data_IF_978872795767
#
_entry.id   IF_978872795767
#
_cell.length_a   1.000
_cell.length_b   1.000
_cell.length_c   1.000
_cell.angle_alpha   90.00
_cell.angle_beta   90.00
_cell.angle_gamma   90.00
#
_symmetry.space_group_name_H-M   'P 1'
#
loop_
_entity.id
_entity.type
_entity.pdbx_description
1 polymer ?
#
# COMPACT_ATOMS: atom_id res chain seq x y z
N UNK A 1 -43.32 -9.00 5.27
CA UNK A 1 -41.80 -9.28 4.85
C UNK A 1 -41.03 -10.62 4.81
N UNK A 2 -40.80 -11.51 3.72
CA UNK A 2 -40.42 -12.66 3.76
C UNK A 2 -38.46 -12.69 3.50
N UNK A 3 -37.49 -13.38 4.14
CA UNK A 3 -36.43 -13.82 3.92
C UNK A 3 -36.30 -14.40 2.20
N UNK A 4 -35.48 -13.66 1.32
CA UNK A 4 -35.07 -14.57 0.42
C UNK A 4 -34.83 -15.56 0.27
N UNK A 5 -34.83 -17.43 0.06
CA UNK A 5 -34.15 -18.04 0.08
C UNK A 5 -32.69 -17.90 -0.15
N UNK A 6 -32.76 -17.36 -1.37
CA UNK A 6 -31.13 -17.18 -2.14
C UNK A 6 -31.01 -15.11 -1.87
N UNK A 7 -29.98 -15.59 -1.03
CA UNK A 7 -29.77 -13.96 -0.60
C UNK A 7 -28.90 -13.54 -1.87
N UNK A 8 -29.09 -12.33 -2.54
CA UNK A 8 -28.39 -11.65 -3.13
C UNK A 8 -28.02 -10.36 -3.31
N UNK A 9 -27.17 -9.85 -3.88
CA UNK A 9 -27.19 -8.16 -4.36
C UNK A 9 -27.46 -7.91 -5.33
N UNK A 10 -28.48 -6.71 -5.71
CA UNK A 10 -28.79 -6.49 -7.05
C UNK A 10 -27.99 -5.35 -7.20
N UNK A 11 -27.56 -4.31 -6.68
CA UNK A 11 -26.52 -3.69 -6.88
C UNK A 11 -25.69 -3.10 -5.54
N UNK A 12 -24.06 -2.49 -6.46
CA UNK A 12 -23.33 -2.34 -5.34
C UNK A 12 -22.65 -0.74 -5.74
N UNK A 13 -22.24 -0.19 -4.81
CA UNK A 13 -21.98 1.13 -4.91
C UNK A 13 -20.55 1.74 -4.18
N UNK A 14 -19.51 1.91 -5.16
CA UNK A 14 -17.63 2.40 -4.16
C UNK A 14 -18.20 3.21 -3.24
N UNK A 15 -18.03 3.17 -1.91
CA UNK A 15 -18.16 3.72 -0.51
C UNK A 15 -17.07 5.15 -0.80
N UNK A 16 -16.00 5.16 -1.20
CA UNK A 16 -15.23 6.24 -1.43
C UNK A 16 -15.58 6.84 -2.57
N UNK A 17 -15.99 7.13 -3.65
CA UNK A 17 -16.95 7.56 -4.86
C UNK A 17 -18.63 8.00 -4.48
N UNK A 18 -18.70 7.44 -3.82
CA UNK A 18 -19.88 8.17 -3.06
C UNK A 18 -19.74 9.11 -2.38
N UNK A 19 -18.62 9.31 -1.35
CA UNK A 19 -18.39 10.14 -0.59
C UNK A 19 -17.64 11.44 -1.50
N UNK A 20 -17.04 11.40 -2.50
CA UNK A 20 -16.52 12.32 -3.36
C UNK A 20 -17.84 13.09 -3.73
N UNK A 21 -19.00 12.37 -3.66
CA UNK A 21 -20.30 13.23 -4.32
C UNK A 21 -20.55 14.00 -3.59
N UNK A 22 -20.90 13.72 -1.99
CA UNK A 22 -22.16 13.80 -1.18
C UNK A 22 -20.84 14.81 -0.69
N UNK A 23 -20.04 14.84 -0.29
CA UNK A 23 -18.72 16.08 0.43
C UNK A 23 -18.44 16.83 -0.72
N UNK A 24 -18.89 16.60 -1.90
CA UNK A 24 -18.41 17.72 -2.99
C UNK A 24 -16.76 18.01 -3.40
N UNK A 25 -16.40 16.51 -3.14
CA UNK A 25 -14.36 16.80 -2.90
C UNK A 25 -14.16 16.55 -4.61
N UNK A 26 -12.96 17.12 -4.67
CA UNK A 26 -12.22 16.56 -6.07
C UNK A 26 -12.11 15.09 -6.48
N UNK A 27 -11.62 14.46 -5.40
CA UNK A 27 -11.08 13.03 -5.22
C UNK A 27 -11.41 12.33 -3.81
N UNK A 28 -11.14 10.85 -4.14
CA UNK A 28 -10.85 10.31 -3.40
C UNK A 28 -10.21 10.60 -1.93
N UNK A 29 -9.33 10.73 -2.16
CA UNK A 29 -8.44 11.45 -0.98
C UNK A 29 -8.60 12.61 -0.15
N UNK A 30 -9.50 13.07 -0.42
CA UNK A 30 -10.04 14.41 0.20
C UNK A 30 -11.36 14.10 0.85
N UNK A 31 -11.73 12.91 0.83
CA UNK A 31 -12.85 12.01 1.59
C UNK A 31 -12.35 11.82 3.23
N UNK A 32 -13.03 12.14 4.31
CA UNK A 32 -12.84 11.28 5.21
C UNK A 32 -12.14 10.05 5.66
N UNK A 33 -12.59 9.09 4.96
CA UNK A 33 -12.14 8.14 5.04
C UNK A 33 -10.62 8.11 4.57
N UNK A 34 -10.11 9.17 4.27
CA UNK A 34 -8.60 9.04 4.34
C UNK A 34 -7.51 10.68 5.24
N UNK A 35 -8.62 11.33 5.95
CA UNK A 35 -8.09 12.11 6.68
C UNK A 35 -7.07 11.82 7.64
N UNK A 36 -7.21 10.78 8.32
CA UNK A 36 -6.20 10.26 9.49
C UNK A 36 -4.96 9.78 8.69
N UNK A 37 -5.12 8.30 7.65
CA UNK A 37 -3.65 8.06 7.21
C UNK A 37 -3.31 9.17 6.66
N UNK A 38 -3.55 10.11 5.82
CA UNK A 38 -3.19 11.35 4.86
C UNK A 38 -2.29 12.07 5.85
N UNK A 39 -3.02 13.16 7.19
CA UNK A 39 -2.15 13.05 7.71
C UNK A 39 -0.88 12.72 9.05
N UNK A 40 -0.88 11.92 8.86
CA UNK A 40 0.05 10.75 9.71
C UNK A 40 1.05 10.73 8.83
N UNK A 41 0.69 10.23 7.23
CA UNK A 41 1.63 10.68 6.40
C UNK A 41 2.26 11.45 6.41
N UNK A 42 2.01 12.94 6.18
CA UNK A 42 2.52 14.29 6.08
C UNK A 42 3.50 14.75 7.52
N UNK A 43 2.92 13.76 8.32
CA UNK A 43 3.66 13.90 9.77
C UNK A 43 5.09 13.20 9.13
N UNK A 44 5.39 12.47 8.49
CA UNK A 44 6.74 11.58 7.79
C UNK A 44 7.44 12.03 7.01
N UNK A 45 7.01 12.38 5.84
CA UNK A 45 7.37 13.04 4.72
C UNK A 45 8.05 13.90 4.77
N UNK A 46 9.16 14.34 3.80
CA UNK A 46 9.94 15.44 3.63
C UNK A 46 9.61 16.05 2.50
N UNK A 47 9.05 15.91 1.61
CA UNK A 47 9.00 15.98 0.24
C UNK A 47 7.88 15.92 -0.23
N UNK A 48 6.82 16.75 -0.35
CA UNK A 48 5.52 16.91 -0.92
C UNK A 48 5.64 16.22 -2.67
N UNK A 49 4.39 15.01 -2.99
CA UNK A 49 4.02 15.09 -4.16
C UNK A 49 3.05 14.03 -4.19
N UNK A 50 1.79 14.35 -4.60
CA UNK A 50 0.49 14.29 -4.48
C UNK A 50 0.00 13.36 -5.35
N UNK A 51 0.89 12.69 -6.38
CA UNK A 51 0.97 11.71 -6.81
C UNK A 51 1.57 10.10 -6.29
N UNK A 52 2.75 10.49 -5.56
CA UNK A 52 3.28 9.55 -4.11
C UNK A 52 2.15 8.81 -3.29
N UNK A 53 1.99 9.89 -2.68
CA UNK A 53 1.09 10.19 -1.72
C UNK A 53 -0.19 9.53 -1.73
N UNK A 54 -0.78 9.37 -2.80
CA UNK A 54 -2.15 8.87 -3.16
C UNK A 54 -1.70 7.04 -3.51
N UNK A 55 -0.13 6.89 -4.07
CA UNK A 55 -0.15 5.19 -4.09
C UNK A 55 0.27 5.11 -2.95
N UNK A 56 0.57 5.38 -2.24
CA UNK A 56 1.22 5.14 -0.61
C UNK A 56 -0.46 5.11 0.37
N UNK A 57 -0.79 6.05 0.63
CA UNK A 57 -2.33 5.69 1.13
C UNK A 57 -3.22 5.01 0.36
N UNK A 58 -3.69 4.74 -0.50
CA UNK A 58 -4.03 3.47 -1.57
C UNK A 58 -3.78 2.46 -1.12
N UNK A 59 -2.42 2.23 -1.47
CA UNK A 59 -1.78 0.63 -1.34
C UNK A 59 -1.65 0.27 -0.04
N UNK A 60 -1.61 0.89 1.32
CA UNK A 60 -1.19 0.48 2.20
C UNK A 60 -2.85 0.48 2.82
N UNK A 61 -4.09 1.03 2.41
CA UNK A 61 -5.30 0.78 2.51
C UNK A 61 -5.34 -0.36 2.00
N UNK A 62 -5.36 -1.10 1.12
CA UNK A 62 -5.95 -1.70 0.01
C UNK A 62 -5.52 -3.06 0.99
N UNK A 63 -3.51 -2.68 1.27
CA UNK A 63 -3.10 -4.16 1.88
C UNK A 63 -3.66 -4.20 3.39
N UNK A 64 -4.05 -3.72 3.90
CA UNK A 64 -5.05 -3.50 5.53
C UNK A 64 -6.13 -4.39 5.36
N UNK A 65 -7.25 -4.00 4.19
CA UNK A 65 -7.84 -4.53 4.42
C UNK A 65 -7.86 -6.21 3.65
N UNK A 66 -6.90 -6.34 2.97
CA UNK A 66 -6.51 -7.50 2.31
C UNK A 66 -6.07 -8.71 3.26
N UNK A 67 -5.23 -7.93 4.45
CA UNK A 67 -4.10 -9.09 5.15
C UNK A 67 -5.52 -9.22 5.97
N UNK A 68 -6.25 -8.73 6.41
CA UNK A 68 -7.75 -9.14 7.60
C UNK A 68 -8.81 -9.85 7.07
N UNK A 69 -8.95 -10.17 5.86
CA UNK A 69 -9.52 -10.81 5.02
C UNK A 69 -8.50 -12.15 4.22
N UNK A 70 -7.87 -12.41 5.21
CA UNK A 70 -6.98 -13.66 5.40
C UNK A 70 -5.55 -13.87 4.39
N UNK A 71 -5.80 -12.58 2.84
CA UNK A 71 -4.86 -12.38 2.25
C UNK A 71 -3.42 -12.29 2.36
N UNK A 72 -2.70 -13.16 2.97
CA UNK A 72 -1.16 -12.84 3.41
C UNK A 72 -0.11 -12.51 2.21
N UNK A 73 0.49 -11.89 2.56
CA UNK A 73 1.60 -11.52 1.21
C UNK A 73 2.46 -12.73 1.00
N UNK A 74 2.59 -12.70 -0.14
CA UNK A 74 3.01 -13.85 -0.80
C UNK A 74 3.50 -13.85 -2.03
N UNK A 75 3.84 -15.05 -2.87
CA UNK A 75 5.15 -15.16 -4.11
C UNK A 75 3.62 -15.92 -5.53
N UNK A 76 2.87 -16.07 -5.20
CA UNK A 76 1.96 -16.49 -5.66
C UNK A 76 0.41 -16.03 -5.90
N UNK A 77 -0.72 -15.90 -6.66
CA UNK A 77 -2.11 -15.73 -6.78
C UNK A 77 -2.32 -14.11 -5.88
N UNK A 78 -3.26 -13.43 -5.53
CA UNK A 78 -4.00 -12.67 -4.50
C UNK A 78 -2.69 -11.79 -3.80
N UNK A 79 -1.74 -13.51 -2.91
CA UNK A 79 -0.53 -12.55 -2.12
C UNK A 79 0.22 -11.91 -2.60
N UNK A 80 0.58 -12.41 -3.80
CA UNK A 80 1.22 -11.62 -4.98
C UNK A 80 1.32 -10.20 -5.19
N UNK A 81 -0.05 -10.07 -5.13
CA UNK A 81 -0.62 -8.76 -5.29
C UNK A 81 -0.54 -7.59 -3.82
N UNK A 82 -0.91 -8.32 -2.91
CA UNK A 82 -0.57 -7.70 -1.68
C UNK A 82 0.77 -7.61 -1.39
N UNK A 83 1.72 -8.24 -1.75
CA UNK A 83 3.12 -8.20 -1.49
C UNK A 83 3.48 -6.93 -2.35
N UNK A 84 2.97 -6.61 -3.72
CA UNK A 84 3.29 -5.97 -4.91
C UNK A 84 3.00 -4.34 -4.32
N UNK A 85 1.37 -4.29 -3.36
CA UNK A 85 1.21 -2.74 -3.35
C UNK A 85 2.14 -2.56 -2.34
N UNK A 86 2.61 -3.71 -1.33
CA UNK A 86 3.33 -2.96 0.34
C UNK A 86 4.68 -2.64 -0.68
N UNK A 87 4.90 -3.26 -1.41
CA UNK A 87 6.73 -2.94 -1.77
C UNK A 87 6.73 -1.61 -2.88
N UNK A 88 5.45 -1.39 -3.72
CA UNK A 88 5.29 -0.02 -4.30
C UNK A 88 5.18 0.88 -3.37
N UNK A 89 4.37 1.18 -2.29
CA UNK A 89 4.02 2.06 -0.97
C UNK A 89 5.59 2.29 -0.77
N UNK A 90 6.45 0.97 -0.50
CA UNK A 90 7.66 1.97 0.45
C UNK A 90 8.55 2.43 -0.27
N UNK A 91 8.64 2.16 -1.87
CA UNK A 91 9.21 2.48 -3.17
C UNK A 91 9.17 4.13 -3.22
N UNK A 92 7.52 4.49 -3.15
CA UNK A 92 7.05 5.82 -3.75
C UNK A 92 7.56 6.81 -1.78
N UNK A 93 7.18 6.15 -0.50
CA UNK A 93 7.92 6.56 0.28
C UNK A 93 9.23 6.96 0.44
N UNK A 94 9.98 5.84 -0.36
CA UNK A 94 11.76 6.43 -0.45
C UNK A 94 11.55 8.00 -1.26
N UNK A 95 10.88 7.92 -1.94
CA UNK A 95 10.67 9.38 -2.61
C UNK A 95 10.16 10.81 -2.52
N UNK A 96 9.03 10.34 -1.05
CA UNK A 96 9.01 11.33 -0.24
C UNK A 96 9.73 11.82 1.09
N UNK A 97 11.01 11.06 0.65
CA UNK A 97 12.04 11.20 2.02
C UNK A 97 11.66 10.37 2.97
N UNK A 98 10.82 9.32 3.19
CA UNK A 98 10.61 8.72 4.40
C UNK A 98 11.16 7.46 4.19
N UNK A 99 12.53 7.72 5.36
CA UNK A 99 13.52 6.47 5.43
C UNK A 99 13.22 4.99 6.08
N UNK A 100 12.81 5.48 7.63
CA UNK A 100 12.06 5.01 8.32
C UNK A 100 11.19 3.81 8.28
N UNK A 101 10.65 2.88 8.60
CA UNK A 101 9.62 1.99 8.76
C UNK A 101 8.50 2.79 8.92
N UNK A 102 6.95 2.81 7.96
CA UNK A 102 6.25 3.53 8.51
C UNK A 102 4.79 3.38 7.92
N UNK A 103 4.53 1.79 7.53
CA UNK A 103 3.59 1.18 6.60
C UNK A 103 2.38 0.90 8.13
N UNK A 104 3.30 0.14 9.10
CA UNK A 104 2.04 0.05 9.87
C UNK A 104 1.63 1.11 10.82
N UNK A 105 2.44 2.46 11.00
CA UNK A 105 1.92 3.94 11.35
C UNK A 105 0.34 4.19 10.40
N UNK A 106 0.61 4.02 8.84
CA UNK A 106 -0.50 4.78 8.13
C UNK A 106 -1.62 3.24 8.25
N UNK A 107 -1.43 1.95 8.54
CA UNK A 107 -2.18 1.37 8.65
C UNK A 107 -3.03 1.09 9.74
N UNK A 108 -2.39 1.44 11.19
CA UNK A 108 -3.27 2.18 12.28
C UNK A 108 -4.31 3.10 12.03
N UNK A 109 -4.04 3.97 11.25
CA UNK A 109 -5.18 5.34 10.92
C UNK A 109 -6.03 5.01 10.30
N UNK A 110 -5.43 3.98 9.14
CA UNK A 110 -6.20 2.89 8.13
C UNK A 110 -7.65 2.05 9.04
N UNK A 111 -6.97 1.64 10.20
CA UNK A 111 -8.02 0.63 10.96
C UNK A 111 -8.89 1.87 12.10
N UNK A 112 -8.18 2.95 12.45
CA UNK A 112 -8.80 3.96 13.73
C UNK A 112 -10.05 4.21 12.77
N UNK A 113 -9.71 4.46 11.13
CA UNK A 113 -11.22 5.76 10.40
C UNK A 113 -12.14 4.58 10.09
N UNK A 114 -12.00 3.23 10.47
CA UNK A 114 -12.62 2.06 10.51
C UNK A 114 -13.42 1.35 11.99
N UNK A 115 -13.65 2.30 12.89
CA UNK A 115 -14.15 1.62 14.09
C UNK A 115 -15.35 0.65 13.85
N UNK A 116 -16.46 0.44 13.21
CA UNK A 116 -17.50 -0.32 13.22
C UNK A 116 -16.63 -1.93 12.38
N UNK A 117 -15.56 -2.22 12.08
CA UNK A 117 -14.87 -3.15 11.27
C UNK A 117 -13.97 -3.73 12.22
N UNK A 118 -14.02 -5.42 12.35
CA UNK A 118 -12.92 -5.69 13.01
C UNK A 118 -11.76 -6.17 12.32
N UNK A 119 -10.85 -5.63 12.64
CA UNK A 119 -9.51 -5.93 12.43
C UNK A 119 -8.96 -6.65 13.21
N UNK A 120 -7.37 -8.02 12.35
CA UNK A 120 -6.90 -8.76 13.51
C UNK A 120 -5.31 -8.25 13.64
N UNK A 121 -5.05 -8.27 14.75
CA UNK A 121 -3.66 -8.02 15.46
C UNK A 121 -2.86 -8.69 13.96
N UNK A 122 -3.09 -9.56 13.88
CA UNK A 122 -2.33 -10.21 12.31
C UNK A 122 -1.62 -8.93 11.21
N UNK A 123 -3.03 -8.10 11.05
CA UNK A 123 -2.25 -7.08 10.10
C UNK A 123 -1.11 -6.52 10.17
N UNK A 124 -1.39 -5.85 11.42
CA UNK A 124 0.20 -4.79 11.69
C UNK A 124 1.47 -5.61 11.51
N UNK A 125 1.38 -6.89 12.15
CA UNK A 125 2.65 -7.86 12.12
C UNK A 125 2.82 -8.17 10.35
N UNK A 126 2.16 -8.57 9.93
CA UNK A 126 2.14 -8.73 8.58
C UNK A 126 3.03 -7.84 7.75
N UNK A 127 2.08 -6.46 8.06
CA UNK A 127 2.89 -5.06 7.15
C UNK A 127 3.55 -5.19 7.34
N UNK A 128 4.24 -5.21 9.31
CA UNK A 128 5.89 -4.60 9.49
C UNK A 128 6.59 -5.66 8.67
N UNK A 129 6.62 -7.23 8.88
CA UNK A 129 7.52 -8.26 8.59
C UNK A 129 7.67 -8.46 6.89
N UNK A 130 6.62 -7.81 6.12
CA UNK A 130 7.25 -7.64 4.84
C UNK A 130 7.90 -6.35 4.58
N UNK A 131 7.75 -5.40 5.38
CA UNK A 131 8.33 -3.66 5.12
C UNK A 131 9.52 -4.15 5.60
N UNK A 132 10.38 -4.41 6.77
CA UNK A 132 11.43 -5.01 6.93
C UNK A 132 12.57 -6.06 6.23
N UNK A 133 11.18 -7.16 5.48
CA UNK A 133 11.90 -7.82 4.78
C UNK A 133 12.72 -7.32 3.34
N UNK A 134 11.42 -6.25 2.87
CA UNK A 134 11.43 -5.56 2.00
C UNK A 134 12.88 -4.78 1.65
N UNK A 135 12.91 -3.37 2.81
CA UNK A 135 14.00 -2.32 2.92
C UNK A 135 15.23 -2.95 2.85
N UNK A 136 15.56 -4.64 3.26
CA UNK A 136 16.25 -5.09 3.33
C UNK A 136 17.42 -6.02 2.21
N UNK A 137 15.94 -5.82 1.39
CA UNK A 137 16.16 -6.60 0.39
C UNK A 137 16.42 -5.46 -0.76
N UNK A 138 15.88 -4.08 -0.74
CA UNK A 138 15.69 -2.95 -1.62
C UNK A 138 17.34 -2.61 -1.19
N UNK A 139 17.70 -2.36 -0.18
CA UNK A 139 18.98 -1.86 0.24
C UNK A 139 20.19 -2.53 -0.31
N UNK A 140 20.13 -3.79 -0.39
CA UNK A 140 21.09 -4.58 -1.26
C UNK A 140 20.42 -4.55 -3.11
N UNK A 141 19.53 -4.10 -3.04
CA UNK A 141 19.17 -4.16 -4.56
C UNK A 141 19.97 -2.24 -5.02
N UNK A 142 19.81 -1.83 -4.24
CA UNK A 142 20.38 -0.64 -4.53
C UNK A 142 21.99 -0.31 -4.82
N UNK A 143 22.42 -0.90 -3.66
CA UNK A 143 23.98 -1.30 -3.49
C UNK A 143 24.44 -1.58 -5.07
N UNK A 144 24.03 -2.75 -5.31
CA UNK A 144 24.27 -3.58 -6.60
C UNK A 144 24.20 -2.69 -8.12
N UNK A 145 22.75 -2.32 -7.92
CA UNK A 145 22.23 -1.04 -9.05
C UNK A 145 23.63 0.26 -9.03
N UNK A 146 23.82 0.61 -8.16
CA UNK A 146 25.38 1.32 -8.16
C UNK A 146 26.50 0.80 -9.06
N UNK A 147 26.59 0.09 -8.82
CA UNK A 147 27.98 -1.25 -10.02
C UNK A 147 27.42 -0.62 -10.77
N UNK A 148 26.14 -1.26 -11.50
CA UNK A 148 26.03 -1.52 -12.59
C UNK A 148 25.28 0.09 -13.58
N UNK A 149 24.61 1.10 -12.52
CA UNK A 149 24.33 2.02 -13.27
C UNK A 149 24.48 2.54 -14.94
N UNK A 150 26.02 2.52 -14.73
CA UNK A 150 26.72 3.15 -16.45
C UNK A 150 26.55 2.49 -17.18
N UNK A 151 26.21 0.83 -17.12
CA UNK A 151 26.27 -0.24 -17.82
C UNK A 151 25.29 -1.18 -17.56
N UNK A 152 24.10 -0.62 -17.51
CA UNK A 152 22.45 -1.18 -17.69
C UNK A 152 22.01 -1.56 -18.47
N UNK A 153 21.84 -2.89 -18.74
CA UNK A 153 21.31 -3.32 -19.86
C UNK A 153 20.18 -3.94 -19.53
N UNK A 154 18.95 -4.84 -20.24
CA UNK A 154 17.73 -5.85 -19.95
C UNK A 154 18.09 -6.66 -19.08
N UNK A 155 18.95 -7.34 -19.14
CA UNK A 155 19.21 -8.21 -18.71
C UNK A 155 20.00 -8.13 -17.07
N UNK A 156 20.45 -7.39 -16.94
CA UNK A 156 21.22 -6.76 -15.36
C UNK A 156 19.82 -6.18 -14.86
N UNK A 157 18.94 -4.98 -15.47
CA UNK A 157 17.33 -4.99 -14.82
C UNK A 157 16.87 -6.05 -14.26
N UNK A 158 16.46 -6.95 -15.16
CA UNK A 158 15.54 -8.29 -15.13
C UNK A 158 16.66 -8.83 -13.91
N UNK A 159 18.00 -9.16 -13.61
CA UNK A 159 18.40 -9.91 -12.93
C UNK A 159 18.16 -8.98 -11.57
N UNK A 160 18.31 -7.42 -11.78
CA UNK A 160 17.82 -6.77 -9.96
C UNK A 160 16.13 -7.41 -9.99
N UNK A 161 15.84 -7.23 -10.64
CA UNK A 161 13.95 -7.02 -10.19
C UNK A 161 13.76 -8.52 -9.89
N UNK A 162 14.64 -9.29 -10.27
CA UNK A 162 13.95 -11.01 -10.36
C UNK A 162 14.78 -11.28 -9.02
N UNK A 163 16.27 -11.04 -8.70
CA UNK A 163 16.85 -10.98 -7.18
C UNK A 163 16.56 -10.07 -5.82
N UNK A 164 16.13 -9.07 -6.16
CA UNK A 164 15.99 -8.25 -5.26
C UNK A 164 14.38 -7.52 -5.06
N UNK A 165 13.73 -8.08 -6.02
CA UNK A 165 12.61 -7.27 -6.21
C UNK A 165 12.56 -6.01 -6.65
N UNK A 166 13.78 -5.17 -7.62
CA UNK A 166 13.99 -3.88 -7.52
C UNK A 166 12.63 -3.68 -8.24
N UNK A 167 11.46 -2.64 -8.51
CA UNK A 167 10.72 -2.16 -9.32
C UNK A 167 11.38 -1.77 -10.29
N UNK A 168 10.95 -2.24 -11.80
CA UNK A 168 11.19 -2.06 -13.29
C UNK A 168 10.78 -0.53 -13.44
N UNK A 169 10.04 0.03 -12.93
CA UNK A 169 9.39 1.14 -13.15
C UNK A 169 10.13 2.27 -12.49
N UNK A 170 11.06 2.33 -11.66
CA UNK A 170 12.18 2.74 -11.18
C UNK A 170 13.91 2.86 -11.48
#
# INVERSE_FOLDING_TARGET
YRDLETKGIDTGMGLERMLVVLNKAENVYQTDLFDLPHKKLHEELKMENPINERIVLDHIKAATFAINDGILPGNKDAGYIVRRLIRRAIVKAKSLGIENDFVSHIAEEVIKTYPNYSFKDLVIFELEKEETKFRNTLNMGLKEFEKVKNSLDGRTAFKLYETYGFPIEE
#
